data_IF_678747960050
#
_entry.id   IF_678747960050
#
_cell.length_a   1.000
_cell.length_b   1.000
_cell.length_c   1.000
_cell.angle_alpha   90.00
_cell.angle_beta   90.00
_cell.angle_gamma   90.00
#
_symmetry.space_group_name_H-M   'P 1'
#
loop_
_entity.id
_entity.type
_entity.pdbx_description
1 polymer ?
#
# COMPACT_ATOMS: atom_id res chain seq x y z
N UNK A 1 -14.88 13.32 -22.81
CA UNK A 1 -13.70 12.36 -21.84
C UNK A 1 -13.95 12.77 -20.48
N UNK A 2 -14.35 14.19 -20.11
CA UNK A 2 -14.90 13.74 -18.58
C UNK A 2 -16.58 13.86 -18.73
N UNK A 3 -17.54 13.97 -19.42
CA UNK A 3 -18.58 14.19 -19.97
C UNK A 3 -19.29 13.14 -19.63
N UNK A 4 -19.23 12.29 -20.12
CA UNK A 4 -19.85 10.57 -19.77
C UNK A 4 -20.31 10.35 -17.94
N UNK A 5 -19.73 10.97 -17.38
CA UNK A 5 -19.39 10.27 -16.05
C UNK A 5 -20.85 11.52 -15.45
N UNK A 6 -21.14 12.32 -15.98
CA UNK A 6 -22.03 13.29 -14.84
C UNK A 6 -23.32 13.33 -15.32
N UNK A 7 -24.05 12.10 -15.77
CA UNK A 7 -25.14 11.65 -15.66
C UNK A 7 -25.36 10.75 -13.77
N UNK A 8 -25.94 11.82 -13.00
CA UNK A 8 -27.21 12.31 -12.20
C UNK A 8 -26.29 11.07 -10.60
N UNK A 9 -25.77 11.98 -9.82
CA UNK A 9 -25.31 11.66 -8.44
C UNK A 9 -24.57 10.68 -7.97
N UNK A 10 -23.38 11.60 -7.23
CA UNK A 10 -22.09 11.05 -6.74
C UNK A 10 -21.15 10.42 -7.64
N UNK A 11 -20.18 11.77 -8.05
CA UNK A 11 -19.18 11.40 -8.10
C UNK A 11 -18.95 11.24 -7.05
N UNK A 12 -18.36 10.20 -6.29
CA UNK A 12 -18.58 10.49 -4.65
C UNK A 12 -17.33 10.98 -4.12
N UNK A 13 -17.49 11.43 -3.11
CA UNK A 13 -16.49 11.87 -2.44
C UNK A 13 -15.69 11.45 -2.46
N UNK A 14 -16.31 9.85 -1.47
CA UNK A 14 -15.38 8.53 -1.07
C UNK A 14 -14.65 8.47 -2.31
N UNK A 15 -14.97 8.40 -3.29
CA UNK A 15 -13.99 8.05 -4.40
C UNK A 15 -12.61 8.64 -4.72
N UNK A 16 -12.58 10.37 -4.60
CA UNK A 16 -12.06 11.44 -4.56
C UNK A 16 -10.92 11.10 -3.37
N UNK A 17 -11.09 10.71 -2.41
CA UNK A 17 -10.77 10.42 -0.92
C UNK A 17 -9.91 9.37 -1.02
N UNK A 18 -10.34 8.39 -1.51
CA UNK A 18 -9.61 6.93 -1.78
C UNK A 18 -8.61 7.00 -2.79
N UNK A 19 -8.76 7.63 -3.81
CA UNK A 19 -7.54 8.30 -4.60
C UNK A 19 -6.59 9.29 -4.10
N UNK A 20 -6.73 10.19 -3.17
CA UNK A 20 -5.82 10.73 -2.17
C UNK A 20 -4.93 9.92 -1.38
N UNK A 21 -5.68 9.13 -0.84
CA UNK A 21 -5.16 7.84 0.14
C UNK A 21 -4.51 6.88 -0.81
N UNK A 22 -4.64 6.57 -1.85
CA UNK A 22 -3.98 5.62 -3.35
C UNK A 22 -2.61 6.42 -3.63
N UNK A 23 -2.48 7.56 -3.72
CA UNK A 23 -1.27 8.46 -3.79
C UNK A 23 -0.59 8.57 -2.82
N UNK A 24 -0.91 8.88 -1.51
CA UNK A 24 -0.27 8.87 -0.19
C UNK A 24 0.43 7.86 0.06
N UNK A 25 -0.40 6.71 0.14
CA UNK A 25 0.18 5.25 -0.20
C UNK A 25 1.14 5.19 -0.69
N UNK A 26 0.87 5.35 -2.55
CA UNK A 26 1.87 4.91 -3.46
C UNK A 26 3.49 5.74 -2.82
N UNK A 27 3.09 6.94 -2.83
CA UNK A 27 4.50 7.74 -1.98
C UNK A 27 5.55 7.12 -1.07
N UNK A 28 4.30 6.64 -0.13
CA UNK A 28 4.87 6.57 1.59
C UNK A 28 5.93 5.33 1.01
N UNK A 29 5.59 4.50 0.46
CA UNK A 29 5.84 3.05 0.03
C UNK A 29 7.08 3.67 -0.70
N UNK A 30 7.17 4.38 -1.85
CA UNK A 30 8.05 4.29 -2.20
C UNK A 30 9.38 4.94 -1.58
N UNK A 31 9.20 5.67 -0.47
CA UNK A 31 10.26 6.59 0.57
C UNK A 31 10.40 5.57 1.13
N UNK A 32 9.56 4.37 1.44
CA UNK A 32 10.58 3.48 2.51
C UNK A 32 11.51 2.63 1.39
N UNK A 33 11.06 1.89 0.28
CA UNK A 33 11.97 1.44 -0.60
C UNK A 33 13.33 1.75 -0.67
N UNK A 34 13.45 3.40 -0.79
CA UNK A 34 14.30 3.94 -1.08
C UNK A 34 15.64 3.47 -0.22
N UNK A 35 15.48 3.71 1.06
CA UNK A 35 16.06 2.90 2.28
C UNK A 35 17.09 1.95 1.58
N UNK A 36 16.17 0.74 0.83
CA UNK A 36 16.86 -0.36 0.41
C UNK A 36 17.51 -0.31 -0.78
N UNK A 37 17.41 0.59 -1.69
CA UNK A 37 18.25 1.03 -3.02
C UNK A 37 19.29 1.53 -3.17
N UNK A 38 18.97 2.68 -1.89
CA UNK A 38 20.17 3.60 -2.03
C UNK A 38 21.48 3.24 -0.59
N UNK A 39 20.31 4.02 0.54
CA UNK A 39 21.16 4.24 1.81
C UNK A 39 21.98 2.58 2.77
N UNK A 40 21.49 1.48 2.18
CA UNK A 40 21.79 0.35 3.19
C UNK A 40 22.64 -0.03 2.46
N UNK A 41 22.38 -0.10 0.58
CA UNK A 41 24.10 -0.98 0.23
C UNK A 41 25.33 -0.07 0.49
N UNK A 42 25.46 1.03 0.44
CA UNK A 42 26.27 2.35 0.86
C UNK A 42 26.52 2.15 2.32
N UNK A 43 25.91 1.99 3.09
CA UNK A 43 26.29 1.87 4.54
C UNK A 43 27.01 0.49 4.91
N UNK A 44 26.59 -0.57 3.66
CA UNK A 44 27.26 -2.16 4.27
C UNK A 44 28.40 -2.04 3.40
N UNK A 45 28.97 -1.10 2.36
CA UNK A 45 30.43 -1.58 1.71
C UNK A 45 30.82 -0.61 2.54
N UNK A 46 30.45 0.68 2.69
CA UNK A 46 31.01 0.97 4.22
C UNK A 46 31.52 0.29 5.57
N UNK A 47 30.97 -0.59 6.22
CA UNK A 47 30.55 -1.09 7.27
C UNK A 47 31.46 -2.23 6.85
N UNK A 48 31.74 -2.67 5.92
CA UNK A 48 32.55 -4.18 5.61
C UNK A 48 33.96 -3.74 4.90
N UNK A 49 34.60 -2.50 4.67
CA UNK A 49 35.55 -2.17 4.68
C UNK A 49 36.31 -2.20 5.55
N UNK A 50 37.76 -2.47 5.33
CA UNK A 50 38.75 -3.08 6.52
C UNK A 50 39.49 -1.71 6.80
N UNK A 51 39.54 -0.46 5.74
CA UNK A 51 39.77 0.57 6.39
C UNK A 51 39.28 1.76 7.82
N UNK A 52 37.90 0.56 7.61
CA UNK A 52 36.89 1.35 8.73
C UNK A 52 37.04 1.88 9.89
N UNK A 53 36.72 2.22 10.81
CA UNK A 53 37.55 2.26 12.33
C UNK A 53 36.19 1.49 13.15
N UNK A 54 36.54 1.12 14.43
CA UNK A 54 35.37 0.70 15.17
C UNK A 54 34.48 1.98 14.77
N UNK A 55 35.39 3.01 15.57
CA UNK A 55 33.99 4.02 16.00
C UNK A 55 32.86 4.45 14.66
N UNK A 56 33.77 4.14 13.63
CA UNK A 56 32.81 4.99 12.12
C UNK A 56 31.62 3.54 11.81
N UNK A 57 32.04 2.33 12.35
CA UNK A 57 31.17 0.81 12.10
C UNK A 57 30.24 1.23 13.42
N UNK A 58 30.46 1.76 14.46
CA UNK A 58 29.49 2.05 15.66
C UNK A 58 28.22 3.09 15.17
N UNK A 59 28.86 4.01 14.80
CA UNK A 59 28.07 4.97 13.90
C UNK A 59 27.32 4.84 12.72
N UNK A 60 27.52 3.59 11.79
CA UNK A 60 27.32 2.96 10.74
C UNK A 60 25.57 2.24 11.31
N UNK A 61 26.02 1.70 12.89
CA UNK A 61 25.02 0.92 12.90
C UNK A 61 24.17 1.51 13.53
N UNK A 62 24.45 2.68 14.69
CA UNK A 62 23.04 3.47 14.76
C UNK A 62 22.37 4.19 13.34
N UNK A 63 22.95 4.66 12.57
CA UNK A 63 22.45 5.37 11.23
C UNK A 63 21.73 4.03 10.82
N UNK A 64 22.29 2.95 10.94
CA UNK A 64 21.28 1.95 10.25
C UNK A 64 20.29 1.77 10.67
N UNK A 65 20.20 1.76 12.09
CA UNK A 65 18.60 1.89 12.96
C UNK A 65 18.04 2.55 12.68
N UNK A 66 18.93 4.16 12.56
CA UNK A 66 17.28 5.16 12.35
C UNK A 66 16.80 5.10 11.20
N UNK A 67 17.45 5.09 9.92
CA UNK A 67 16.93 4.71 8.90
C UNK A 67 15.84 3.78 8.84
N UNK A 68 16.24 2.41 9.30
CA UNK A 68 15.52 1.17 9.31
C UNK A 68 14.31 1.39 9.96
N UNK A 69 14.14 2.63 11.52
CA UNK A 69 13.14 2.17 12.01
C UNK A 69 12.12 3.31 11.42
N UNK A 70 12.74 4.49 11.28
CA UNK A 70 12.04 5.50 10.64
C UNK A 70 11.62 5.53 9.10
N UNK A 71 12.30 5.42 7.88
CA UNK A 71 12.03 5.19 6.89
C UNK A 71 10.92 3.96 6.57
N UNK A 72 11.35 2.77 6.91
CA UNK A 72 10.43 1.92 7.87
C UNK A 72 9.10 2.05 7.75
N UNK A 73 9.17 2.61 9.09
CA UNK A 73 7.64 3.02 9.29
C UNK A 73 7.12 4.02 8.41
N UNK A 74 7.80 4.80 7.45
CA UNK A 74 7.21 5.64 6.75
C UNK A 74 6.49 4.56 5.52
N UNK A 75 7.32 3.83 4.94
CA UNK A 75 7.11 2.89 4.34
C UNK A 75 5.45 1.54 4.72
N UNK A 76 6.05 1.16 5.64
CA UNK A 76 5.01 0.04 6.09
C UNK A 76 3.89 0.84 7.13
N UNK A 77 4.17 1.27 7.87
CA UNK A 77 2.98 1.96 8.34
C UNK A 77 2.27 3.09 8.21
N UNK A 78 2.79 3.97 7.30
CA UNK A 78 2.41 5.24 7.06
C UNK A 78 1.39 4.33 5.43
N UNK A 79 2.14 4.12 4.52
CA UNK A 79 1.96 3.69 3.51
C UNK A 79 1.33 2.09 3.16
N UNK A 80 1.70 0.87 3.33
CA UNK A 80 1.44 -0.53 3.53
C UNK A 80 0.11 -0.44 4.64
N UNK A 81 0.01 0.21 5.36
CA UNK A 81 -0.94 -0.38 6.70
C UNK A 81 -1.51 0.78 7.03
N UNK A 82 -1.34 1.96 6.80
CA UNK A 82 -3.06 3.34 7.05
C UNK A 82 -3.52 3.81 5.96
N UNK A 83 -2.64 3.96 4.54
CA UNK A 83 -2.51 4.76 3.97
C UNK A 83 -3.57 3.73 2.53
N UNK A 84 -3.03 2.36 2.94
CA UNK A 84 -3.70 1.70 1.47
C UNK A 84 -4.54 0.74 2.16
N UNK A 85 -5.34 0.70 3.49
CA UNK A 85 -6.38 -0.26 4.46
C UNK A 85 -7.03 1.30 4.13
N UNK A 86 -7.21 2.10 4.45
CA UNK A 86 -8.41 3.36 4.24
C UNK A 86 -8.94 3.63 2.79
N UNK A 87 -7.58 3.83 1.78
CA UNK A 87 -7.81 3.23 0.39
C UNK A 87 -8.96 1.93 -0.42
N UNK A 88 -8.52 1.44 0.11
CA UNK A 88 -9.35 -0.22 0.02
C UNK A 88 -10.36 -0.59 0.53
N UNK A 89 -10.62 -0.36 1.56
CA UNK A 89 -12.05 -0.17 2.87
C UNK A 89 -12.76 0.77 2.11
N UNK A 90 -12.65 1.93 1.01
CA UNK A 90 -13.58 2.48 0.64
C UNK A 90 -13.80 2.01 -0.67
N UNK A 91 -12.67 1.79 -1.72
CA UNK A 91 -12.84 0.97 -2.43
C UNK A 91 -14.07 -0.14 -2.76
N UNK A 92 -13.54 -1.33 -1.54
CA UNK A 92 -14.59 -2.38 -1.19
C UNK A 92 -15.74 -2.01 -0.92
N UNK A 93 -16.08 -1.02 -0.19
CA UNK A 93 -17.54 -0.25 0.28
C UNK A 93 -18.22 0.28 -1.15
N UNK A 94 -17.50 0.68 -1.47
CA UNK A 94 -18.43 1.03 -3.12
C UNK A 94 -18.72 0.18 -4.44
N UNK A 95 -17.79 -0.94 -4.07
CA UNK A 95 -18.15 -2.22 -4.76
C UNK A 95 -19.10 -2.65 -4.66
N UNK A 96 -19.20 -2.96 -3.25
CA UNK A 96 -20.68 -3.46 -2.31
C UNK A 96 -21.99 -2.41 -2.32
N UNK A 97 -21.40 -1.58 -2.55
CA UNK A 97 -22.80 -0.30 -2.81
C UNK A 97 -23.71 -0.12 -4.54
N UNK A 98 -22.13 -0.05 -5.13
CA UNK A 98 -22.59 0.26 -6.84
C UNK A 98 -22.95 -1.06 -7.46
N UNK A 99 -22.63 -2.37 -6.80
CA UNK A 99 -22.50 -3.78 -7.66
C UNK A 99 -22.13 -3.87 -8.58
N UNK A 100 -20.65 -2.88 -9.21
CA UNK A 100 -20.22 -2.72 -10.66
C UNK A 100 -19.62 -3.94 -10.90
N UNK A 101 -18.92 -4.47 -10.13
CA UNK A 101 -18.33 -5.90 -10.17
C UNK A 101 -18.91 -7.03 -8.75
N UNK A 102 -18.40 -7.97 -8.92
CA UNK A 102 -19.27 -9.15 -8.01
C UNK A 102 -18.80 -8.63 -6.40
N UNK A 103 -19.95 -8.77 -5.92
CA UNK A 103 -20.00 -8.24 -4.27
C UNK A 103 -18.72 -9.43 -3.62
N UNK A 104 -18.22 -10.45 -3.92
CA UNK A 104 -17.30 -11.13 -3.32
C UNK A 104 -15.96 -10.82 -3.34
N UNK A 105 -15.76 -9.67 -4.09
CA UNK A 105 -14.54 -8.78 -3.79
C UNK A 105 -14.52 -7.90 -3.53
N UNK A 106 -15.41 -7.35 -2.85
CA UNK A 106 -15.69 -6.04 -2.25
C UNK A 106 -15.77 -6.97 -0.44
N UNK A 107 -16.25 -8.04 -0.69
CA UNK A 107 -15.71 -8.62 0.74
C UNK A 107 -14.03 -8.83 1.12
N UNK A 108 -13.83 -9.76 0.31
CA UNK A 108 -12.55 -9.81 -0.11
C UNK A 108 -11.19 -8.62 0.33
N UNK A 109 -11.73 -7.48 -0.74
CA UNK A 109 -11.23 -6.22 -0.10
C UNK A 109 -11.69 -5.64 1.12
N UNK A 110 -12.86 -5.93 1.67
CA UNK A 110 -12.43 -5.39 3.07
C UNK A 110 -11.64 -6.47 3.88
N UNK A 111 -11.71 -7.59 3.53
CA UNK A 111 -10.87 -8.37 4.64
C UNK A 111 -9.20 -8.07 4.31
N UNK A 112 -9.25 -7.87 3.13
CA UNK A 112 -7.32 -7.36 3.11
C UNK A 112 -6.99 -5.89 3.64
N UNK A 113 -8.03 -4.97 3.29
CA UNK A 113 -8.21 -4.06 4.54
C UNK A 113 -7.95 -3.93 5.95
N UNK A 114 -8.52 -5.06 6.44
CA UNK A 114 -9.00 -5.19 8.04
C UNK A 114 -7.51 -6.16 8.33
N UNK A 115 -6.60 -7.13 7.28
CA UNK A 115 -5.40 -7.31 7.23
C UNK A 115 -4.24 -6.22 7.71
N UNK A 116 -4.57 -5.27 6.32
CA UNK A 116 -3.25 -4.50 6.29
C UNK A 116 -3.34 -3.39 7.68
N UNK A 117 -4.73 -3.22 7.97
CA UNK A 117 -4.85 -2.02 9.32
C UNK A 117 -4.60 -2.85 10.94
N UNK A 118 -4.04 -4.00 10.82
CA UNK A 118 -3.60 -5.00 11.88
C UNK A 118 -2.46 -4.46 11.81
N UNK A 119 -1.40 -4.54 10.85
CA UNK A 119 -0.15 -4.10 11.18
C UNK A 119 0.17 -2.58 12.03
N UNK A 120 -1.41 -1.72 12.01
CA UNK A 120 -0.76 -0.60 12.79
C UNK A 120 -0.86 -0.73 14.76
N UNK A 121 -1.21 -2.22 14.95
CA UNK A 121 -0.65 -2.73 15.86
C UNK A 121 1.06 -2.15 16.68
N UNK A 122 1.35 -2.39 15.71
CA UNK A 122 3.21 -2.23 15.69
C UNK A 122 3.51 -0.94 16.29
N UNK A 123 2.59 0.22 16.25
CA UNK A 123 2.49 1.70 16.84
C UNK A 123 2.50 1.40 18.40
N UNK A 124 1.82 0.04 19.05
CA UNK A 124 1.35 -0.25 20.13
C UNK A 124 2.59 -1.08 20.83
N UNK A 125 3.98 -1.26 19.79
CA UNK A 125 5.01 -1.81 20.41
C UNK A 125 4.51 -3.48 20.56
N UNK A 126 3.62 -4.28 19.27
CA UNK A 126 4.00 -5.40 18.88
C UNK A 126 4.46 -5.63 17.73
N UNK A 127 5.42 -6.69 17.96
CA UNK A 127 6.07 -7.35 16.93
C UNK A 127 5.30 -7.69 15.62
N UNK A 128 4.91 -7.76 14.74
CA UNK A 128 4.14 -8.10 13.78
C UNK A 128 4.29 -8.01 11.97
N UNK A 129 5.91 -8.00 12.11
CA UNK A 129 6.97 -7.91 10.95
C UNK A 129 6.53 -8.99 10.14
N UNK A 130 6.46 -10.41 10.78
CA UNK A 130 5.99 -11.70 10.01
C UNK A 130 5.01 -11.58 8.90
N UNK A 131 3.64 -11.12 9.90
CA UNK A 131 2.28 -10.64 9.21
C UNK A 131 2.18 -10.21 7.78
N UNK A 132 3.27 -8.93 7.69
CA UNK A 132 2.99 -8.20 6.57
C UNK A 132 2.96 -9.10 5.52
N UNK A 133 3.64 -10.06 5.61
CA UNK A 133 4.32 -11.35 4.33
C UNK A 133 2.26 -11.69 4.24
N UNK A 134 1.68 -12.03 5.08
CA UNK A 134 -0.06 -12.89 4.91
C UNK A 134 -0.70 -11.36 4.49
N UNK A 135 -0.66 -10.20 4.88
CA UNK A 135 -1.93 -9.10 4.72
C UNK A 135 -1.47 -8.82 3.31
N UNK A 136 -0.28 -8.74 2.83
CA UNK A 136 0.01 -8.07 1.51
C UNK A 136 0.11 -9.20 0.40
N UNK A 137 0.10 -10.45 0.87
CA UNK A 137 -0.18 -11.69 -0.14
C UNK A 137 -2.00 -11.96 -0.26
N UNK A 138 -2.51 -11.59 0.83
CA UNK A 138 -4.21 -11.52 0.92
C UNK A 138 -4.25 -10.02 -0.17
N UNK A 139 -3.71 -8.93 -0.78
CA UNK A 139 -4.16 -7.89 -0.98
C UNK A 139 -3.73 -8.33 -2.22
N UNK A 140 -2.69 -8.85 -2.72
CA UNK A 140 -2.16 -9.04 -4.13
C UNK A 140 -3.43 -10.18 -4.91
N UNK A 141 -3.66 -11.27 -4.13
CA UNK A 141 -4.30 -12.09 -4.60
C UNK A 141 -6.11 -11.14 -4.84
N UNK A 142 -6.05 -9.62 -4.25
CA UNK A 142 -7.51 -9.53 -4.53
C UNK A 142 -6.90 -8.39 -5.64
N UNK A 143 -6.03 -8.07 -5.92
CA UNK A 143 -5.69 -7.33 -7.17
C UNK A 143 -5.39 -7.86 -8.18
N UNK A 144 -5.32 -9.28 -8.48
CA UNK A 144 -5.35 -9.98 -9.53
C UNK A 144 -6.52 -10.68 -9.60
N UNK A 145 -7.87 -10.89 -8.78
CA UNK A 145 -9.30 -11.18 -9.12
C UNK A 145 -9.99 -10.07 -9.60
N UNK A 146 -9.06 -8.50 -8.94
CA UNK A 146 -9.93 -7.32 -9.33
C UNK A 146 -9.56 -6.82 -10.97
N UNK A 147 -8.17 -7.53 -10.67
CA UNK A 147 -7.89 -7.04 -12.56
C UNK A 147 -8.76 -7.58 -13.25
N UNK A 148 -8.85 -9.47 -13.30
CA UNK A 148 -9.68 -10.27 -13.98
C UNK A 148 -10.97 -9.96 -13.92
N UNK A 149 -11.75 -9.54 -12.65
CA UNK A 149 -12.68 -8.74 -13.14
C UNK A 149 -13.03 -7.55 -14.31
N UNK A 150 -12.20 -6.95 -13.99
CA UNK A 150 -12.32 -5.52 -14.62
C UNK A 150 -12.06 -5.89 -16.55
N UNK A 151 -10.97 -6.80 -16.61
CA UNK A 151 -10.96 -7.59 -17.87
C UNK A 151 -12.05 -8.03 -18.46
N UNK A 152 -13.22 -8.53 -18.04
CA UNK A 152 -14.40 -9.19 -18.38
C UNK A 152 -15.76 -8.56 -17.78
N UNK A 153 -15.67 -7.18 -17.97
CA UNK A 153 -16.19 -6.18 -17.73
C UNK A 153 -16.59 -6.03 -19.63
N UNK A 154 -18.12 -6.15 -19.51
CA UNK A 154 -18.31 -5.87 -21.36
C UNK A 154 -17.82 -4.32 -21.30
N UNK A 155 -17.42 -4.24 -22.95
CA UNK A 155 -17.06 -3.27 -23.08
C UNK A 155 -17.73 -2.41 -23.67
N UNK A 156 -18.44 -1.61 -23.20
CA UNK A 156 -20.11 -0.71 -23.45
C UNK A 156 -19.84 0.13 -24.72
N UNK A 157 -18.42 0.29 -25.34
CA UNK A 157 -18.28 1.27 -26.17
C UNK A 157 -18.53 0.53 -27.55
N UNK A 158 -19.27 -0.56 -28.12
CA UNK A 158 -19.66 -1.47 -29.36
C UNK A 158 -21.18 -0.95 -29.73
N UNK A 159 -21.86 -0.71 -28.43
CA UNK A 159 -23.54 -0.59 -28.83
C UNK A 159 -23.97 0.58 -28.62
N UNK A 160 -22.64 1.67 -30.04
CA UNK A 160 -23.70 3.05 -30.15
C UNK A 160 -22.77 3.50 -31.21
N UNK A 161 -22.77 2.39 -32.00
CA UNK A 161 -22.20 2.62 -33.24
C UNK A 161 -22.73 2.07 -34.10
#
# INVERSE_FOLDING_TARGET
TVQVLSNGKSSSIGLRVALGFGIASTIARCLGIIRWLVAMPALATLYTDSATSTGTREAIAVVYRVLNDYAGSVGEVLGVSLFAAIWLAIVSLTILQTRIVSRWLGFLGLVSATLLAVQLAELFGTDLGAFITVSVSVLQLWFLAMGIALLRLPNQRQNNL
#
